data_IF_693683519631
#
_entry.id   IF_693683519631
#
_cell.length_a   1.000
_cell.length_b   1.000
_cell.length_c   1.000
_cell.angle_alpha   90.00
_cell.angle_beta   90.00
_cell.angle_gamma   90.00
#
_symmetry.space_group_name_H-M   'P 1'
#
loop_
_entity.id
_entity.type
_entity.pdbx_description
1 polymer ?
#
# COMPACT_ATOMS: atom_id res chain seq x y z
N UNK A 1 23.10 92.31 -20.79
CA UNK A 1 21.69 93.07 -20.85
C UNK A 1 20.59 92.05 -21.20
N UNK A 2 19.63 92.14 -20.45
CA UNK A 2 18.33 91.54 -20.76
C UNK A 2 17.52 92.01 -21.78
N UNK A 3 17.45 91.29 -23.26
CA UNK A 3 16.77 91.53 -23.90
C UNK A 3 14.64 91.69 -23.97
N UNK A 4 14.40 92.05 -23.11
CA UNK A 4 12.61 92.22 -23.58
C UNK A 4 12.11 92.18 -24.82
N UNK A 5 11.63 91.31 -25.24
CA UNK A 5 10.33 91.21 -26.37
C UNK A 5 9.02 91.39 -26.02
N UNK A 6 8.87 92.49 -26.23
CA UNK A 6 7.47 92.70 -25.65
C UNK A 6 6.98 93.63 -27.39
N UNK A 7 5.87 92.43 -27.67
CA UNK A 7 5.66 92.81 -29.37
C UNK A 7 5.64 91.51 -30.31
N UNK A 8 4.84 91.75 -31.09
CA UNK A 8 4.42 90.99 -32.37
C UNK A 8 5.71 91.13 -33.32
N UNK A 9 6.80 90.51 -33.00
CA UNK A 9 7.85 91.04 -33.94
C UNK A 9 8.45 89.39 -34.96
N UNK A 10 8.77 89.17 -35.69
CA UNK A 10 9.02 88.41 -36.64
C UNK A 10 10.67 88.39 -36.72
N UNK A 11 11.36 87.92 -36.13
CA UNK A 11 12.74 88.22 -36.60
C UNK A 11 13.28 87.19 -37.32
N UNK A 12 14.15 87.74 -38.40
CA UNK A 12 14.83 86.35 -39.18
C UNK A 12 16.00 86.42 -39.11
N UNK A 13 16.55 85.66 -38.26
CA UNK A 13 18.18 85.48 -38.40
C UNK A 13 18.41 85.06 -36.65
N UNK A 14 19.84 84.27 -37.03
CA UNK A 14 20.11 83.86 -35.76
C UNK A 14 20.34 85.15 -34.40
N UNK A 15 19.62 85.07 -33.29
CA UNK A 15 19.76 85.58 -32.48
C UNK A 15 20.70 85.02 -31.31
N UNK A 16 21.48 85.08 -30.91
CA UNK A 16 22.45 84.68 -29.55
C UNK A 16 22.22 85.71 -28.42
N UNK A 17 21.42 84.40 -27.13
CA UNK A 17 21.33 85.49 -26.08
C UNK A 17 22.29 85.24 -25.20
N UNK A 18 23.21 85.85 -24.86
CA UNK A 18 23.98 85.59 -23.53
C UNK A 18 23.79 85.56 -22.37
N UNK A 19 22.51 85.79 -22.28
CA UNK A 19 21.56 86.26 -20.93
C UNK A 19 20.48 85.78 -21.19
N UNK A 20 19.79 85.03 -20.37
CA UNK A 20 18.31 84.79 -20.24
C UNK A 20 17.45 85.18 -21.49
N UNK A 21 16.31 84.51 -21.69
CA UNK A 21 15.39 84.61 -22.21
C UNK A 21 14.09 85.04 -21.32
N UNK A 22 13.66 85.95 -20.86
CA UNK A 22 12.33 85.95 -20.29
C UNK A 22 10.90 86.80 -20.90
N UNK A 23 10.23 85.24 -21.09
CA UNK A 23 8.84 85.77 -21.68
C UNK A 23 7.66 85.99 -20.72
N UNK A 24 7.58 86.94 -20.56
CA UNK A 24 6.16 87.42 -19.66
C UNK A 24 4.77 87.77 -20.32
N UNK A 25 4.09 87.20 -19.92
CA UNK A 25 2.23 87.57 -20.59
C UNK A 25 1.91 85.76 -20.47
N UNK A 26 0.51 85.94 -20.94
CA UNK A 26 -0.71 84.70 -20.77
C UNK A 26 -0.70 84.02 -22.21
N UNK A 27 0.31 84.45 -23.24
CA UNK A 27 -0.11 84.12 -24.52
C UNK A 27 1.01 82.40 -25.10
N UNK A 28 -0.03 81.37 -25.64
CA UNK A 28 1.42 81.02 -25.41
C UNK A 28 2.24 80.82 -26.43
N UNK A 29 3.37 80.82 -26.60
CA UNK A 29 4.62 81.27 -26.99
C UNK A 29 5.02 79.55 -27.46
N UNK A 30 4.69 79.55 -29.34
CA UNK A 30 5.07 78.21 -29.85
C UNK A 30 6.88 78.67 -30.38
N UNK A 31 7.39 78.12 -29.65
CA UNK A 31 8.79 78.30 -30.48
C UNK A 31 9.22 76.67 -31.04
N UNK A 32 9.86 76.83 -31.98
CA UNK A 32 9.67 75.64 -32.98
C UNK A 32 10.65 75.14 -32.91
N UNK A 33 12.10 75.60 -33.10
CA UNK A 33 13.55 75.18 -32.58
C UNK A 33 14.33 76.01 -31.53
N UNK A 34 14.54 75.47 -30.17
CA UNK A 34 15.11 76.41 -29.31
C UNK A 34 16.05 75.13 -28.90
N UNK A 35 17.64 75.71 -29.10
CA UNK A 35 19.00 74.90 -29.07
C UNK A 35 19.10 75.91 -28.14
N UNK A 36 19.28 75.41 -26.54
CA UNK A 36 19.67 75.95 -25.41
C UNK A 36 21.12 75.11 -24.94
N UNK A 37 22.17 76.09 -25.30
CA UNK A 37 23.27 75.40 -24.23
C UNK A 37 23.55 75.74 -22.69
N UNK A 38 23.89 74.94 -22.37
CA UNK A 38 23.77 74.99 -20.54
C UNK A 38 22.60 75.84 -19.90
N UNK A 39 21.65 75.46 -19.98
CA UNK A 39 20.69 75.83 -18.86
C UNK A 39 20.60 74.83 -17.55
N UNK A 40 21.09 76.26 -16.60
CA UNK A 40 21.18 75.49 -15.07
C UNK A 40 19.86 75.76 -14.41
N UNK A 41 19.04 76.33 -14.88
CA UNK A 41 17.74 75.86 -14.16
C UNK A 41 16.34 76.03 -14.97
N UNK A 42 15.47 75.27 -14.91
CA UNK A 42 13.80 75.44 -15.56
C UNK A 42 12.93 75.43 -14.25
N UNK A 43 12.19 76.25 -13.87
CA UNK A 43 11.24 75.83 -12.36
C UNK A 43 10.16 75.24 -13.31
N UNK A 44 9.45 75.21 -14.55
CA UNK A 44 8.40 74.70 -14.27
C UNK A 44 8.26 74.52 -16.08
N UNK A 45 8.64 72.67 -17.04
CA UNK A 45 8.33 73.13 -18.24
C UNK A 45 7.33 72.26 -18.55
N UNK A 46 6.06 72.72 -19.75
CA UNK A 46 5.29 71.83 -20.04
C UNK A 46 5.57 71.39 -21.64
N UNK A 47 5.76 70.24 -21.39
CA UNK A 47 6.77 70.12 -23.04
C UNK A 47 5.33 69.03 -23.89
N UNK A 48 4.93 69.39 -24.89
CA UNK A 48 3.11 68.58 -25.51
C UNK A 48 3.50 67.95 -26.83
N UNK A 49 5.14 68.00 -26.89
CA UNK A 49 5.42 67.39 -27.84
C UNK A 49 6.56 65.72 -27.63
N UNK A 50 7.36 65.59 -28.61
CA UNK A 50 8.16 64.16 -28.51
C UNK A 50 9.50 65.10 -28.05
N UNK A 51 9.84 64.89 -26.96
CA UNK A 51 11.28 65.23 -26.51
C UNK A 51 12.43 64.22 -26.70
N UNK A 52 13.24 64.28 -27.17
CA UNK A 52 14.66 63.56 -27.71
C UNK A 52 15.86 64.07 -26.99
N UNK A 53 16.49 62.75 -25.86
CA UNK A 53 17.47 63.62 -25.03
C UNK A 53 18.37 62.46 -25.92
N UNK A 54 19.42 62.99 -26.40
CA UNK A 54 21.01 62.63 -27.27
C UNK A 54 22.02 62.38 -26.42
N UNK A 55 21.96 62.25 -25.27
CA UNK A 55 23.27 62.37 -24.75
C UNK A 55 23.29 60.85 -24.20
N UNK A 56 24.71 60.19 -24.74
CA UNK A 56 24.89 58.66 -24.81
C UNK A 56 25.54 58.16 -23.50
N UNK A 57 26.01 59.28 -22.77
CA UNK A 57 26.29 59.19 -21.15
C UNK A 57 25.85 57.69 -20.70
N UNK A 58 25.99 56.65 -20.39
CA UNK A 58 25.38 56.08 -19.49
C UNK A 58 25.51 55.94 -17.97
N UNK A 59 24.36 55.81 -17.44
CA UNK A 59 24.03 56.08 -15.95
C UNK A 59 24.45 54.96 -15.29
N UNK A 60 25.50 54.92 -14.02
CA UNK A 60 26.26 53.75 -13.34
C UNK A 60 25.87 54.33 -12.22
N UNK A 61 25.52 55.65 -11.95
CA UNK A 61 25.16 56.08 -10.31
C UNK A 61 23.87 56.91 -10.31
N UNK A 62 23.06 57.41 -9.63
CA UNK A 62 22.14 58.43 -9.45
C UNK A 62 21.92 59.71 -9.34
N UNK A 63 23.59 60.22 -9.86
CA UNK A 63 24.16 61.34 -9.80
C UNK A 63 24.41 61.48 -11.22
N UNK A 64 24.72 60.46 -12.12
CA UNK A 64 24.94 60.58 -13.47
C UNK A 64 24.22 59.69 -14.57
N UNK A 65 24.14 60.46 -15.78
CA UNK A 65 23.34 59.51 -16.92
C UNK A 65 22.69 60.87 -18.19
N UNK A 66 22.26 60.79 -18.88
CA UNK A 66 21.40 61.69 -20.03
C UNK A 66 20.37 62.13 -19.46
N UNK A 67 19.61 61.64 -18.54
CA UNK A 67 18.27 61.97 -17.92
C UNK A 67 18.71 61.52 -15.79
N UNK A 68 18.83 63.02 -15.30
CA UNK A 68 18.73 62.83 -13.74
C UNK A 68 17.55 63.65 -13.43
N UNK A 69 16.37 62.73 -12.64
CA UNK A 69 15.02 63.41 -11.88
C UNK A 69 15.85 63.14 -10.44
N UNK A 70 15.70 63.87 -9.80
CA UNK A 70 16.01 64.32 -8.14
C UNK A 70 14.54 63.82 -7.84
N UNK A 71 13.61 63.43 -8.28
CA UNK A 71 12.38 63.52 -7.88
C UNK A 71 12.06 62.05 -7.97
N UNK A 72 10.46 61.96 -8.57
CA UNK A 72 9.03 60.77 -9.30
C UNK A 72 9.51 61.02 -10.24
N UNK A 73 8.98 60.28 -11.34
CA UNK A 73 9.04 60.02 -12.72
C UNK A 73 7.16 59.54 -12.88
N UNK A 74 6.72 60.30 -12.72
CA UNK A 74 5.28 59.85 -13.37
C UNK A 74 5.06 59.43 -14.79
N UNK A 75 4.63 58.19 -15.20
CA UNK A 75 4.11 57.73 -16.72
C UNK A 75 2.89 57.08 -16.62
N UNK A 76 1.95 58.07 -17.48
CA UNK A 76 0.40 57.59 -17.69
C UNK A 76 0.66 56.35 -18.68
N UNK A 77 1.42 56.22 -18.95
CA UNK A 77 1.41 55.26 -20.71
C UNK A 77 2.30 54.00 -20.62
N UNK A 78 2.82 53.69 -21.06
CA UNK A 78 3.67 52.15 -21.49
C UNK A 78 5.31 53.41 -21.33
N UNK A 79 6.03 52.31 -20.65
CA UNK A 79 7.42 52.58 -20.42
C UNK A 79 8.31 51.36 -21.25
N UNK A 80 9.14 51.59 -22.48
CA UNK A 80 9.58 50.65 -23.35
C UNK A 80 11.25 51.29 -22.71
N UNK A 81 12.17 50.24 -22.52
CA UNK A 81 13.20 50.51 -21.94
C UNK A 81 14.32 49.30 -22.62
N UNK A 82 14.94 50.02 -23.74
CA UNK A 82 15.64 48.96 -24.43
C UNK A 82 17.35 48.00 -24.27
N UNK A 83 17.75 48.53 -22.55
CA UNK A 83 18.86 47.83 -21.82
C UNK A 83 18.21 47.70 -20.25
N UNK A 84 18.81 47.20 -19.72
CA UNK A 84 19.04 46.96 -17.82
C UNK A 84 18.15 47.82 -17.47
N UNK A 85 17.08 47.66 -16.73
CA UNK A 85 16.67 48.26 -15.37
C UNK A 85 17.69 48.50 -14.09
N UNK A 86 17.82 49.09 -13.12
CA UNK A 86 18.19 48.43 -12.05
C UNK A 86 17.41 49.59 -10.75
N UNK A 87 16.61 48.90 -9.97
CA UNK A 87 15.69 49.57 -8.95
C UNK A 87 16.83 49.41 -7.51
N UNK A 88 17.22 50.11 -7.08
CA UNK A 88 17.88 50.15 -5.59
C UNK A 88 16.55 50.22 -4.54
N UNK A 89 14.94 50.14 -4.88
CA UNK A 89 14.80 49.85 -3.88
C UNK A 89 13.05 48.70 -4.01
N UNK A 90 12.30 49.00 -3.52
CA UNK A 90 11.22 47.93 -4.30
C UNK A 90 10.36 48.27 -5.27
N UNK A 91 10.54 47.10 -6.34
CA UNK A 91 9.40 47.54 -7.52
C UNK A 91 8.17 46.77 -6.95
N UNK A 92 7.19 47.61 -7.17
CA UNK A 92 6.00 47.43 -6.50
C UNK A 92 5.04 46.88 -8.28
N UNK A 93 4.34 45.67 -8.31
CA UNK A 93 3.93 45.41 -9.63
C UNK A 93 2.77 45.41 -9.38
N UNK A 94 1.14 45.85 -9.50
CA UNK A 94 -0.17 45.69 -8.95
C UNK A 94 -1.01 44.77 -10.18
N UNK A 95 -0.31 44.55 -11.39
CA UNK A 95 -1.15 44.15 -12.01
C UNK A 95 0.12 42.62 -12.27
N UNK A 96 -0.29 41.75 -13.47
CA UNK A 96 0.36 40.50 -13.99
C UNK A 96 2.16 41.14 -14.29
N UNK A 97 2.41 40.57 -13.84
CA UNK A 97 4.21 40.41 -14.02
C UNK A 97 4.34 38.93 -15.14
N UNK A 98 5.20 39.62 -16.15
CA UNK A 98 5.63 38.41 -17.81
C UNK A 98 7.50 38.67 -17.32
N UNK A 99 8.01 37.97 -17.22
CA UNK A 99 9.37 37.61 -17.01
C UNK A 99 9.86 36.34 -18.15
N UNK A 100 9.93 36.74 -19.42
CA UNK A 100 10.12 36.30 -20.55
C UNK A 100 11.61 35.74 -20.46
N UNK A 101 12.42 35.63 -19.28
CA UNK A 101 13.54 34.86 -19.66
C UNK A 101 14.09 34.40 -18.26
N UNK A 102 15.57 34.19 -18.12
CA UNK A 102 15.58 33.35 -16.35
C UNK A 102 15.30 34.62 -15.34
N UNK A 103 14.58 34.16 -14.49
CA UNK A 103 14.32 35.19 -12.76
C UNK A 103 15.59 34.24 -12.04
N UNK A 104 16.55 35.55 -11.54
CA UNK A 104 17.43 34.82 -10.84
C UNK A 104 17.16 35.61 -9.49
N UNK A 105 16.74 34.57 -8.43
CA UNK A 105 16.77 35.31 -6.64
C UNK A 105 17.14 34.62 -6.09
N UNK A 106 17.82 35.51 -4.78
CA UNK A 106 18.31 34.39 -3.97
C UNK A 106 17.47 33.20 -3.30
N UNK A 107 18.19 31.81 -3.00
CA UNK A 107 17.33 30.51 -2.69
C UNK A 107 17.05 30.83 -0.86
N UNK A 108 15.48 31.11 -1.27
CA UNK A 108 14.84 30.65 0.55
C UNK A 108 15.71 29.48 1.18
N UNK A 109 16.12 29.74 2.82
CA UNK A 109 16.37 29.00 3.02
C UNK A 109 15.57 27.54 3.48
N UNK A 110 15.96 26.25 4.10
CA UNK A 110 14.92 25.30 4.06
C UNK A 110 13.56 25.06 5.13
N UNK A 111 12.72 24.76 4.47
CA UNK A 111 11.92 25.32 5.58
C UNK A 111 10.88 26.66 5.58
N UNK A 112 11.48 27.99 4.51
CA UNK A 112 10.97 29.15 4.71
C UNK A 112 9.64 28.59 3.88
N UNK A 113 8.61 29.19 4.51
CA UNK A 113 7.05 29.16 4.37
C UNK A 113 6.58 30.60 3.93
N UNK A 114 7.56 31.56 3.70
CA UNK A 114 7.20 33.26 3.35
C UNK A 114 6.50 33.19 1.96
N UNK A 115 6.14 34.07 1.45
CA UNK A 115 5.69 34.48 0.02
C UNK A 115 6.97 34.68 -0.46
N UNK A 116 8.15 34.75 -0.16
CA UNK A 116 9.29 34.60 -1.59
C UNK A 116 9.27 34.24 -2.54
N UNK A 117 9.20 34.48 -3.81
CA UNK A 117 9.61 33.42 -5.28
C UNK A 117 10.15 32.34 -4.92
N UNK A 118 9.83 31.14 -5.16
CA UNK A 118 11.39 29.97 -4.63
C UNK A 118 11.83 29.97 -6.17
N UNK A 119 12.89 29.69 -6.23
CA UNK A 119 13.58 29.50 -7.01
C UNK A 119 13.91 27.66 -7.04
N UNK A 120 14.23 27.72 -8.86
CA UNK A 120 14.25 26.48 -8.62
C UNK A 120 15.04 25.41 -8.12
N UNK A 121 16.16 25.87 -7.40
CA UNK A 121 17.20 25.34 -6.74
C UNK A 121 16.77 24.64 -5.40
N UNK A 122 15.41 25.95 -4.85
CA UNK A 122 14.80 25.49 -3.36
C UNK A 122 13.80 24.47 -3.70
N UNK A 123 13.20 24.63 -4.98
CA UNK A 123 11.75 23.70 -5.39
C UNK A 123 12.55 21.81 -5.37
N UNK A 124 13.80 22.24 -5.96
CA UNK A 124 14.21 21.16 -6.00
C UNK A 124 15.14 20.27 -4.37
N UNK A 125 15.98 21.23 -3.90
CA UNK A 125 16.36 21.02 -2.72
C UNK A 125 15.29 20.61 -1.45
N UNK A 126 13.84 20.99 -1.61
CA UNK A 126 12.79 20.37 -0.85
C UNK A 126 12.18 19.27 -1.40
N UNK A 127 12.09 19.20 -2.98
CA UNK A 127 11.46 17.60 -3.20
C UNK A 127 12.50 16.80 -3.23
N UNK A 128 13.82 17.17 -3.25
CA UNK A 128 15.04 15.91 -3.11
C UNK A 128 15.12 15.76 -1.70
N UNK A 129 14.90 16.36 -1.19
CA UNK A 129 15.34 16.17 0.60
C UNK A 129 14.53 15.64 1.32
N UNK A 130 15.13 13.93 1.41
CA UNK A 130 14.85 13.21 2.24
C UNK A 130 14.30 13.24 3.64
N UNK A 131 14.48 14.77 4.42
CA UNK A 131 13.81 15.33 5.46
C UNK A 131 12.50 16.04 5.20
N UNK A 132 11.59 15.51 4.45
CA UNK A 132 10.73 15.93 4.21
C UNK A 132 9.27 14.97 3.84
N UNK A 133 10.00 13.31 3.35
CA UNK A 133 9.02 12.86 3.81
C UNK A 133 8.67 12.09 2.24
N UNK A 134 8.59 12.95 1.33
CA UNK A 134 7.52 12.82 0.33
C UNK A 134 8.09 11.97 -1.21
N UNK A 135 9.38 11.59 -1.49
CA UNK A 135 9.49 11.03 -2.38
C UNK A 135 11.26 9.60 -2.12
N UNK A 136 10.32 9.11 -2.53
CA UNK A 136 10.51 7.65 -2.73
C UNK A 136 10.82 7.53 -4.08
N UNK A 137 12.41 7.06 -4.92
CA UNK A 137 13.16 7.32 -6.37
C UNK A 137 12.10 6.33 -6.59
N UNK A 138 11.60 6.72 -7.75
CA UNK A 138 11.08 5.50 -8.73
C UNK A 138 12.07 4.50 -9.14
N UNK A 139 13.47 5.27 -9.35
CA UNK A 139 14.61 4.63 -9.68
C UNK A 139 15.47 3.94 -8.66
N UNK A 140 14.82 4.25 -7.40
CA UNK A 140 15.90 3.56 -5.72
C UNK A 140 16.40 5.13 -5.14
N UNK A 141 16.79 4.67 -4.14
CA UNK A 141 17.66 5.73 -3.43
C UNK A 141 19.02 5.14 -3.26
N UNK A 142 20.00 6.05 -3.88
CA UNK A 142 21.31 5.18 -3.79
C UNK A 142 22.35 5.70 -2.78
N UNK A 143 22.61 4.86 -2.02
CA UNK A 143 24.05 5.02 -1.06
C UNK A 143 23.32 5.08 0.13
N UNK A 144 22.56 3.84 0.07
CA UNK A 144 21.54 3.26 1.59
C UNK A 144 22.71 2.70 2.49
N UNK A 145 22.74 4.01 3.43
CA UNK A 145 23.77 2.81 4.47
C UNK A 145 22.56 2.58 5.68
N UNK A 146 23.09 1.17 6.07
CA UNK A 146 22.35 0.62 7.22
C UNK A 146 21.92 1.28 8.55
N UNK A 147 20.16 1.03 8.17
CA UNK A 147 19.83 2.12 9.58
C UNK A 147 19.59 3.20 9.15
N UNK A 148 19.41 3.89 8.42
CA UNK A 148 19.33 5.00 8.45
C UNK A 148 18.49 5.74 7.20
N UNK A 149 17.94 4.75 6.35
CA UNK A 149 17.39 5.13 4.73
C UNK A 149 16.19 3.84 4.93
N UNK A 150 15.15 4.24 5.61
CA UNK A 150 13.99 2.96 5.10
C UNK A 150 12.69 4.03 4.30
N UNK A 151 11.91 2.52 4.28
CA UNK A 151 10.21 2.82 3.83
C UNK A 151 9.90 2.57 4.97
N UNK A 152 9.06 3.50 5.60
CA UNK A 152 8.15 3.12 6.97
C UNK A 152 7.99 4.29 7.48
N UNK A 153 7.71 4.35 8.65
CA UNK A 153 6.91 5.21 9.46
C UNK A 153 7.92 5.42 10.58
N UNK A 154 8.22 6.10 11.66
CA UNK A 154 8.89 7.11 12.36
C UNK A 154 8.41 6.71 13.69
N UNK A 155 7.15 6.20 13.63
CA UNK A 155 6.28 6.50 14.58
C UNK A 155 5.15 4.92 14.89
N UNK A 156 4.87 4.64 15.90
CA UNK A 156 3.79 3.58 15.90
C UNK A 156 2.53 3.53 15.49
N UNK A 157 2.84 4.05 14.01
CA UNK A 157 1.37 4.02 12.91
C UNK A 157 2.10 3.02 11.99
N UNK A 158 0.87 2.38 11.17
CA UNK A 158 0.97 1.35 10.64
C UNK A 158 1.26 1.84 9.20
N UNK A 159 2.26 1.00 8.58
CA UNK A 159 2.17 1.19 7.15
C UNK A 159 0.86 0.52 6.38
N UNK A 160 0.27 1.35 5.19
CA UNK A 160 -0.48 1.09 4.39
C UNK A 160 -0.11 1.05 2.73
N UNK A 161 -0.08 0.21 2.22
CA UNK A 161 -0.40 0.42 0.81
C UNK A 161 -1.88 0.46 0.11
N UNK A 162 -2.32 0.97 -0.70
CA UNK A 162 -3.53 1.32 -1.13
C UNK A 162 -3.13 1.25 -2.83
N UNK A 163 -4.30 0.51 -3.62
CA UNK A 163 -4.77 0.39 -4.67
C UNK A 163 -6.19 0.71 -5.07
N UNK A 164 -6.41 1.73 -5.65
CA UNK A 164 -7.82 2.85 -6.16
C UNK A 164 -8.69 2.90 -4.52
N UNK A 165 -7.66 3.49 -3.83
CA UNK A 165 -7.86 3.74 -2.60
C UNK A 165 -8.22 2.96 -1.50
N UNK A 166 -8.31 1.57 -2.04
CA UNK A 166 -8.66 0.51 -1.03
C UNK A 166 -7.51 -0.15 -0.57
N UNK A 167 -7.24 -0.66 0.83
CA UNK A 167 -6.17 -1.03 1.08
C UNK A 167 -5.83 -2.90 1.05
N UNK A 168 -4.67 -2.74 0.42
CA UNK A 168 -4.14 -3.99 -0.65
C UNK A 168 -3.14 -4.21 0.20
N UNK A 169 -2.57 -3.33 0.96
CA UNK A 169 -1.31 -4.15 2.05
C UNK A 169 -1.47 -3.35 3.49
N UNK A 170 -0.64 -3.67 4.49
CA UNK A 170 -0.65 -3.33 5.71
C UNK A 170 0.64 -4.09 6.47
N UNK A 171 1.64 -3.33 7.15
CA UNK A 171 2.72 -3.86 7.96
C UNK A 171 2.09 -2.68 9.26
N UNK A 172 2.10 -3.50 10.39
CA UNK A 172 1.81 -2.77 11.91
C UNK A 172 3.28 -2.95 12.94
N UNK A 173 3.59 -2.41 13.13
CA UNK A 173 4.95 -2.64 13.90
C UNK A 173 4.62 -2.24 15.60
N UNK A 174 3.72 -2.09 16.08
CA UNK A 174 3.34 -2.81 17.12
C UNK A 174 3.43 -3.76 17.75
N UNK A 175 4.14 -3.88 18.53
CA UNK A 175 4.68 -4.98 19.40
C UNK A 175 2.77 -6.08 19.68
N UNK A 176 2.12 -5.14 20.18
CA UNK A 176 1.11 -5.88 20.83
C UNK A 176 -0.05 -6.08 19.39
N UNK A 177 0.32 -5.61 18.33
CA UNK A 177 -0.61 -5.49 17.26
C UNK A 177 -0.31 -6.32 16.09
N UNK A 178 0.96 -6.15 15.98
CA UNK A 178 2.02 -6.68 14.93
C UNK A 178 0.99 -7.57 13.64
N UNK A 179 0.75 -7.01 13.04
CA UNK A 179 0.33 -7.64 11.43
C UNK A 179 0.54 -7.36 10.75
N UNK A 180 1.16 -8.14 9.76
CA UNK A 180 1.88 -8.16 8.19
C UNK A 180 0.66 -8.70 6.99
N UNK A 181 -0.16 -7.77 6.20
CA UNK A 181 -0.94 -8.28 5.27
C UNK A 181 -0.58 -7.48 3.71
N UNK A 182 -0.61 -8.50 2.71
CA UNK A 182 -0.25 -7.98 1.56
C UNK A 182 -0.89 -8.96 0.71
N UNK A 183 -1.98 -8.07 0.20
CA UNK A 183 -3.08 -8.35 -1.14
C UNK A 183 -3.79 -8.12 -0.98
N UNK A 184 -4.82 -7.58 -2.12
CA UNK A 184 -6.06 -6.82 -2.10
C UNK A 184 -7.04 -7.79 -1.20
N UNK A 185 -7.44 -6.95 -0.15
CA UNK A 185 -8.99 -7.17 0.78
C UNK A 185 -8.11 -8.22 1.53
N UNK A 186 -6.41 -8.14 1.98
CA UNK A 186 -5.85 -8.98 2.86
C UNK A 186 -5.97 -8.31 4.42
N UNK A 187 -6.99 -8.74 4.70
CA UNK A 187 -7.05 -8.16 6.19
C UNK A 187 -8.00 -7.27 6.73
N UNK A 188 -8.83 -7.06 5.41
CA UNK A 188 -9.78 -5.92 5.51
C UNK A 188 -10.21 -5.51 6.29
N UNK A 189 -11.17 -6.70 7.25
CA UNK A 189 -12.41 -6.58 8.48
C UNK A 189 -11.85 -6.97 9.39
N UNK A 190 -10.41 -7.03 9.82
CA UNK A 190 -9.47 -7.35 11.17
C UNK A 190 -10.20 -5.86 12.18
N UNK A 191 -11.18 -6.43 13.05
CA UNK A 191 -11.12 -5.43 14.59
C UNK A 191 -10.06 -5.51 15.33
N UNK A 192 -9.22 -4.23 15.23
CA UNK A 192 -8.04 -3.99 16.19
C UNK A 192 -8.39 -3.29 17.58
N UNK A 193 -8.50 -4.29 18.36
CA UNK A 193 -8.67 -3.73 19.57
C UNK A 193 -7.95 -3.74 20.48
N UNK A 194 -7.07 -2.85 21.31
CA UNK A 194 -6.05 -2.36 22.12
C UNK A 194 -6.71 -2.12 23.26
N UNK A 195 -8.06 -1.91 23.48
CA UNK A 195 -8.86 -1.75 24.98
C UNK A 195 -7.99 -2.98 26.34
N UNK A 196 -7.70 -2.11 27.06
CA UNK A 196 -7.10 -3.32 28.08
C UNK A 196 -7.56 -4.20 28.55
N UNK A 197 -6.95 -5.61 28.28
CA UNK A 197 -7.37 -6.41 28.13
C UNK A 197 -7.77 -7.39 27.42
N UNK A 198 -8.17 -7.07 26.22
CA UNK A 198 -8.52 -7.61 25.06
C UNK A 198 -7.67 -7.62 23.66
N UNK A 199 -6.81 -8.61 23.30
CA UNK A 199 -6.26 -8.18 22.20
C UNK A 199 -6.96 -9.28 20.61
N UNK A 200 -7.93 -8.37 20.09
CA UNK A 200 -8.17 -8.60 18.96
C UNK A 200 -7.70 -8.61 17.16
N UNK A 201 -7.60 -9.74 16.64
CA UNK A 201 -7.22 -9.81 15.57
C UNK A 201 -5.79 -8.83 15.34
N UNK A 202 -5.46 -9.39 16.16
CA UNK A 202 -3.75 -9.24 16.36
C UNK A 202 -2.96 -10.57 15.70
N UNK A 203 -1.76 -10.31 15.90
CA UNK A 203 -0.38 -10.87 15.33
C UNK A 203 -0.70 -11.81 13.77
N UNK A 204 -1.47 -11.26 12.96
CA UNK A 204 -2.30 -12.29 11.82
C UNK A 204 -0.99 -12.18 10.59
N UNK A 205 -0.77 -12.78 10.22
CA UNK A 205 0.04 -12.83 8.67
C UNK A 205 -0.69 -13.14 7.46
N UNK A 206 -1.07 -12.85 6.44
CA UNK A 206 -1.69 -12.58 5.44
C UNK A 206 -1.18 -12.29 4.25
N UNK A 207 -1.12 -13.09 3.34
CA UNK A 207 -0.29 -12.39 2.02
C UNK A 207 -1.30 -13.67 0.78
N UNK A 208 -1.80 -12.65 -0.21
CA UNK A 208 -3.02 -12.76 -1.01
C UNK A 208 -4.13 -12.40 -0.87
N UNK A 209 -5.05 -12.51 -2.01
CA UNK A 209 -6.31 -11.67 -2.59
C UNK A 209 -7.42 -12.52 -1.38
N UNK A 210 -8.01 -11.42 -0.66
CA UNK A 210 -8.64 -11.63 0.45
C UNK A 210 -8.12 -12.60 1.08
N UNK A 211 -6.80 -12.81 1.86
CA UNK A 211 -6.15 -13.98 2.76
C UNK A 211 -6.95 -13.16 4.41
N UNK A 212 -7.04 -14.02 4.75
CA UNK A 212 -7.81 -13.50 6.36
C UNK A 212 -8.84 -12.40 6.55
N UNK A 213 -9.21 -12.17 5.34
CA UNK A 213 -10.35 -11.14 4.90
C UNK A 213 -11.47 -10.69 6.14
N UNK A 214 -12.06 -11.53 6.55
CA UNK A 214 -13.14 -11.74 7.84
C UNK A 214 -12.35 -11.72 9.43
N UNK A 215 -11.06 -11.78 9.46
CA UNK A 215 -10.54 -12.03 10.44
C UNK A 215 -10.73 -10.62 11.45
N UNK A 216 -11.37 -10.81 12.12
CA UNK A 216 -12.54 -9.68 13.24
C UNK A 216 -11.80 -9.59 14.82
N UNK A 217 -11.87 -11.38 15.22
CA UNK A 217 -11.27 -11.19 16.29
C UNK A 217 -9.99 -12.33 16.79
N UNK A 218 -10.04 -13.14 15.73
CA UNK A 218 -9.18 -14.24 15.51
C UNK A 218 -7.64 -13.68 15.61
N UNK A 219 -7.11 -14.48 15.96
CA UNK A 219 -5.40 -14.26 16.43
C UNK A 219 -3.97 -15.16 16.13
N UNK A 220 -2.90 -14.70 15.82
CA UNK A 220 -1.66 -15.47 15.34
C UNK A 220 -2.33 -16.51 14.51
N UNK A 221 -2.65 -16.29 13.33
CA UNK A 221 -2.87 -16.71 12.43
C UNK A 221 -1.98 -16.65 10.95
N UNK A 222 -2.04 -17.24 10.48
CA UNK A 222 -0.96 -16.86 9.43
C UNK A 222 -1.62 -17.98 8.15
N UNK A 223 -1.92 -16.66 7.03
CA UNK A 223 -2.42 -17.31 5.71
C UNK A 223 -1.85 -16.74 4.55
N UNK A 224 -1.42 -17.78 3.83
CA UNK A 224 -0.78 -17.53 2.35
C UNK A 224 -1.59 -17.94 1.23
N UNK A 225 -2.22 -17.62 0.32
CA UNK A 225 -2.99 -17.52 -0.88
C UNK A 225 -4.02 -17.14 -0.79
N UNK A 226 -4.82 -17.57 -2.15
CA UNK A 226 -6.16 -16.39 -2.62
C UNK A 226 -6.87 -17.50 -1.69
N UNK A 227 -7.92 -16.10 -1.24
CA UNK A 227 -8.49 -16.47 -0.34
C UNK A 227 -8.42 -17.64 1.20
N UNK A 228 -7.21 -18.05 1.38
CA UNK A 228 -7.27 -18.51 2.83
C UNK A 228 -7.28 -17.80 4.10
N UNK A 229 -8.01 -18.52 4.67
CA UNK A 229 -9.01 -18.31 6.21
C UNK A 229 -10.27 -17.13 5.94
N UNK A 230 -10.52 -17.04 4.59
CA UNK A 230 -11.12 -16.16 3.99
C UNK A 230 -12.63 -15.43 5.33
N UNK A 231 -13.16 -16.09 5.71
CA UNK A 231 -14.48 -16.46 6.38
C UNK A 231 -14.16 -16.68 8.10
N UNK A 232 -12.65 -16.62 8.09
CA UNK A 232 -12.64 -16.86 9.87
C UNK A 232 -12.86 -15.31 10.68
N UNK A 233 -13.35 -15.69 11.21
CA UNK A 233 -14.24 -14.17 12.24
C UNK A 233 -13.20 -14.00 13.78
N UNK A 234 -13.28 -15.62 14.79
CA UNK A 234 -12.60 -15.51 15.64
C UNK A 234 -11.70 -16.49 15.86
N UNK A 235 -11.31 -17.34 14.93
CA UNK A 235 -10.55 -18.78 15.10
C UNK A 235 -8.81 -18.50 15.12
N UNK A 236 -7.94 -18.54 16.52
CA UNK A 236 -6.74 -18.21 16.20
C UNK A 236 -5.56 -19.28 16.17
N UNK A 237 -4.45 -19.26 16.43
CA UNK A 237 -3.05 -20.06 16.02
C UNK A 237 -3.33 -21.14 15.03
N UNK A 238 -4.01 -20.83 13.64
CA UNK A 238 -4.05 -21.49 12.76
C UNK A 238 -3.21 -21.40 11.84
N UNK A 239 -2.52 -22.16 10.96
CA UNK A 239 -1.61 -21.52 9.68
C UNK A 239 -2.47 -22.61 8.29
N UNK A 240 -3.24 -21.59 7.29
CA UNK A 240 -3.33 -22.03 5.60
C UNK A 240 -2.63 -21.86 5.02
N UNK A 241 -2.11 -22.10 3.88
CA UNK A 241 -1.72 -22.21 2.72
C UNK A 241 -1.81 -23.07 1.77
N UNK A 242 -2.28 -21.93 0.57
CA UNK A 242 -2.84 -22.71 -0.34
C UNK A 242 -4.18 -22.02 -1.06
N UNK A 243 -4.25 -22.23 -2.31
CA UNK A 243 -6.00 -21.26 -2.50
C UNK A 243 -6.99 -21.83 -1.76
N UNK A 244 -7.63 -20.98 -1.16
CA UNK A 244 -8.87 -21.35 -0.47
C UNK A 244 -8.57 -22.71 0.62
N UNK A 245 -7.16 -22.64 1.23
CA UNK A 245 -7.19 -23.33 2.65
C UNK A 245 -8.00 -22.86 3.66
N UNK A 246 -8.60 -23.57 4.50
CA UNK A 246 -9.27 -23.09 5.34
C UNK A 246 -10.40 -22.33 4.97
N UNK A 247 -10.65 -21.87 3.72
CA UNK A 247 -11.95 -20.87 3.65
C UNK A 247 -12.72 -20.33 4.47
N UNK A 248 -13.44 -21.10 5.06
CA UNK A 248 -14.42 -21.54 5.79
C UNK A 248 -14.45 -21.70 6.92
N UNK A 249 -13.41 -21.21 7.61
CA UNK A 249 -12.97 -21.93 8.62
C UNK A 249 -13.83 -20.88 9.93
N UNK A 250 -14.20 -21.32 10.64
CA UNK A 250 -14.36 -20.48 12.36
C UNK A 250 -15.20 -19.47 12.26
N UNK A 251 -16.77 -19.30 11.59
CA UNK A 251 -17.49 -18.23 11.34
C UNK A 251 -17.87 -18.68 13.01
N UNK A 252 -17.39 -18.16 14.27
CA UNK A 252 -18.65 -18.16 15.24
C UNK A 252 -19.01 -16.63 14.96
N UNK A 253 -20.27 -16.59 14.78
CA UNK A 253 -20.92 -15.44 14.95
C UNK A 253 -21.56 -14.97 16.31
N UNK A 254 -20.87 -13.47 16.22
CA UNK A 254 -21.50 -12.96 17.85
C UNK A 254 -20.73 -13.15 18.91
N UNK A 255 -19.37 -13.65 18.98
CA UNK A 255 -19.44 -13.86 20.73
C UNK A 255 -17.85 -12.90 20.97
N UNK A 256 -17.60 -12.16 19.92
CA UNK A 256 -16.79 -10.67 19.83
C UNK A 256 -15.55 -11.44 20.86
N UNK A 257 -15.41 -12.45 20.56
CA UNK A 257 -13.92 -13.23 21.51
C UNK A 257 -13.36 -14.32 20.72
N UNK A 258 -11.59 -14.38 20.98
CA UNK A 258 -11.14 -14.78 20.27
C UNK A 258 -10.69 -16.33 20.56
N UNK A 259 -10.50 -17.16 20.14
CA UNK A 259 -10.91 -18.95 20.04
C UNK A 259 -9.89 -19.73 20.19
N UNK A 260 -8.72 -20.10 20.19
CA UNK A 260 -7.63 -21.50 20.17
C UNK A 260 -8.32 -22.27 18.99
N UNK A 261 -8.18 -22.39 17.96
CA UNK A 261 -8.42 -23.51 16.92
C UNK A 261 -6.93 -24.31 16.79
N UNK A 262 -5.83 -24.21 16.36
CA UNK A 262 -4.85 -25.01 16.55
C UNK A 262 -4.79 -25.72 15.13
N UNK A 263 -5.37 -25.40 13.93
CA UNK A 263 -5.71 -26.31 12.79
C UNK A 263 -4.22 -25.60 12.04
N UNK A 264 -3.59 -27.04 10.98
CA UNK A 264 -2.74 -26.68 10.15
C UNK A 264 -3.40 -27.21 8.87
N UNK A 265 -3.51 -26.33 7.89
CA UNK A 265 -3.86 -26.25 6.52
C UNK A 265 -2.59 -25.92 5.11
N UNK A 266 -2.10 -27.00 4.14
CA UNK A 266 -1.15 -26.82 3.72
C UNK A 266 -1.78 -27.24 2.33
N UNK A 267 -2.15 -26.81 1.09
CA UNK A 267 -2.48 -27.06 0.06
C UNK A 267 -3.74 -26.76 -0.73
N UNK A 268 -4.63 -27.38 -1.82
CA UNK A 268 -5.42 -26.62 -2.31
C UNK A 268 -6.69 -26.99 -1.89
N UNK A 269 -7.60 -25.84 -1.25
CA UNK A 269 -8.48 -26.02 -1.08
C UNK A 269 -8.44 -27.44 0.94
N UNK A 270 -7.38 -27.38 1.08
CA UNK A 270 -6.80 -28.35 2.81
C UNK A 270 -7.83 -27.79 3.54
N UNK A 271 -8.58 -28.35 4.23
CA UNK A 271 -9.35 -27.95 5.69
C UNK A 271 -10.23 -26.95 5.31
N UNK A 272 -11.01 -27.02 3.77
CA UNK A 272 -11.92 -25.77 3.45
C UNK A 272 -12.84 -25.38 4.61
N UNK A 273 -13.68 -26.57 5.08
CA UNK A 273 -14.63 -26.17 5.97
C UNK A 273 -16.45 -26.46 4.79
N UNK A 274 -17.16 -26.79 5.16
CA UNK A 274 -18.23 -26.88 5.31
C UNK A 274 -18.76 -25.04 4.16
N UNK A 275 -19.66 -25.06 3.29
CA UNK A 275 -20.55 -23.79 2.87
C UNK A 275 -20.84 -22.79 4.21
N UNK A 276 -21.17 -23.13 5.26
CA UNK A 276 -21.41 -22.74 6.51
C UNK A 276 -20.31 -22.33 7.28
N UNK A 277 -20.23 -21.20 7.20
CA UNK A 277 -18.33 -21.26 8.44
C UNK A 277 -19.13 -21.42 9.61
N UNK A 278 -19.86 -20.82 10.11
CA UNK A 278 -20.26 -21.06 11.89
C UNK A 278 -20.71 -22.77 11.95
N UNK A 279 -20.94 -23.76 11.26
CA UNK A 279 -21.04 -25.12 11.45
C UNK A 279 -19.20 -25.70 11.50
N UNK A 280 -18.17 -24.97 10.77
CA UNK A 280 -16.94 -25.28 10.84
C UNK A 280 -16.34 -25.30 12.21
N UNK A 281 -16.26 -25.73 13.25
CA UNK A 281 -15.60 -25.52 14.63
C UNK A 281 -14.41 -26.78 14.97
N UNK A 282 -14.51 -27.60 14.21
CA UNK A 282 -13.08 -28.43 14.56
C UNK A 282 -11.65 -27.76 14.50
N UNK A 283 -11.11 -28.45 15.72
CA UNK A 283 -9.92 -28.59 16.59
C UNK A 283 -9.07 -29.21 16.41
N UNK A 284 -7.28 -29.00 16.48
CA UNK A 284 -6.01 -29.62 16.30
C UNK A 284 -6.08 -30.40 15.21
N UNK A 285 -6.57 -29.83 14.04
CA UNK A 285 -6.59 -30.55 12.76
C UNK A 285 -4.93 -30.45 11.68
N UNK A 286 -4.75 -31.73 11.53
CA UNK A 286 -3.64 -31.51 10.49
C UNK A 286 -3.89 -31.54 8.99
N UNK A 287 -4.18 -31.23 8.12
CA UNK A 287 -3.75 -31.42 6.50
C UNK A 287 -3.14 -30.60 5.69
N UNK A 288 -2.72 -32.11 5.06
CA UNK A 288 -1.57 -31.52 4.19
C UNK A 288 -2.18 -32.19 2.79
N UNK A 289 -2.20 -31.23 1.82
CA UNK A 289 -2.23 -32.02 -0.04
C UNK A 289 -3.96 -31.61 -0.24
N UNK A 290 -3.69 -31.64 -1.19
CA UNK A 290 -5.07 -31.30 -2.51
C UNK A 290 -6.88 -32.12 -1.35
N UNK A 291 -7.63 -31.14 -1.35
CA UNK A 291 -8.73 -30.92 -0.77
C UNK A 291 -8.66 -32.02 0.75
N UNK A 292 -7.70 -32.46 1.32
CA UNK A 292 -7.39 -32.88 2.50
C UNK A 292 -8.05 -32.34 3.70
N UNK A 293 -8.69 -32.97 4.19
CA UNK A 293 -9.81 -32.68 5.19
C UNK A 293 -10.71 -31.95 4.60
N UNK A 294 -11.07 -31.73 3.44
CA UNK A 294 -12.34 -30.75 2.83
C UNK A 294 -13.34 -30.31 3.27
N UNK A 295 -14.24 -31.44 3.76
CA UNK A 295 -15.48 -30.81 4.36
C UNK A 295 -15.96 -30.78 5.78
N UNK A 296 -14.26 -31.06 6.73
CA UNK A 296 -14.72 -30.97 7.71
C UNK A 296 -15.75 -29.64 8.35
N UNK A 297 -16.59 -30.30 9.64
CA UNK A 297 -17.22 -29.24 10.34
C UNK A 297 -16.80 -29.45 11.77
N UNK A 298 -17.11 -30.28 13.04
CA UNK A 298 -17.25 -30.63 13.87
C UNK A 298 -15.84 -31.52 14.45
N UNK A 299 -15.13 -32.20 13.83
CA UNK A 299 -14.42 -33.20 13.89
C UNK A 299 -13.15 -32.34 14.35
N UNK A 300 -12.25 -32.93 15.41
CA UNK A 300 -11.14 -32.32 15.89
C UNK A 300 -9.96 -33.66 16.12
N UNK A 301 -8.58 -33.32 15.83
CA UNK A 301 -7.86 -33.93 15.97
C UNK A 301 -7.54 -34.82 15.27
N UNK A 302 -7.62 -34.47 13.73
CA UNK A 302 -7.24 -35.55 13.21
C UNK A 302 -6.14 -35.06 12.12
N UNK A 303 -5.51 -35.67 11.52
CA UNK A 303 -4.26 -35.89 11.01
C UNK A 303 -4.33 -36.17 9.32
N UNK A 304 -4.59 -35.44 8.44
CA UNK A 304 -4.69 -36.11 7.21
C UNK A 304 -3.56 -35.47 6.09
N UNK A 305 -2.53 -36.51 5.75
CA UNK A 305 -2.02 -36.08 4.82
C UNK A 305 -1.53 -36.96 3.73
N UNK A 306 -2.34 -36.34 2.53
CA UNK A 306 -1.95 -36.55 0.78
C UNK A 306 -3.28 -35.97 0.58
N UNK A 307 -3.26 -36.68 -1.50
CA UNK A 307 -4.52 -36.40 -1.85
C UNK A 307 -5.60 -37.25 -1.59
N UNK A 308 -6.67 -35.64 -1.10
CA UNK A 308 -7.81 -36.08 -0.85
C UNK A 308 -8.61 -37.16 0.64
N UNK A 309 -6.84 -37.16 1.10
CA UNK A 309 -6.54 -37.53 2.27
C UNK A 309 -8.27 -37.19 3.25
N UNK A 310 -9.31 -38.11 3.86
CA UNK A 310 -9.90 -37.38 4.93
C UNK A 310 -10.99 -36.67 4.41
N UNK A 311 -11.00 -36.32 3.08
CA UNK A 311 -11.77 -35.50 2.22
C UNK A 311 -13.55 -35.39 2.57
N UNK A 312 -14.38 -36.35 2.75
CA UNK A 312 -15.70 -36.48 3.18
C UNK A 312 -16.09 -36.13 5.02
N UNK A 313 -15.12 -36.12 5.90
CA UNK A 313 -14.81 -36.35 7.49
C UNK A 313 -15.60 -35.20 7.54
N UNK A 314 -16.76 -35.43 8.53
CA UNK A 314 -17.48 -33.84 9.09
C UNK A 314 -17.40 -34.09 10.45
N UNK A 315 -17.71 -34.92 11.10
CA UNK A 315 -17.66 -34.82 12.26
C UNK A 315 -16.41 -36.24 13.06
N UNK A 316 -15.97 -36.54 12.46
CA UNK A 316 -14.86 -37.58 12.95
C UNK A 316 -13.87 -37.02 13.98
N UNK A 317 -13.50 -37.92 14.83
CA UNK A 317 -12.02 -37.59 15.43
C UNK A 317 -10.85 -38.31 15.55
N UNK A 318 -9.87 -37.89 16.02
CA UNK A 318 -8.94 -38.74 16.13
C UNK A 318 -8.47 -39.52 14.97
N UNK A 319 -9.09 -39.02 13.92
CA UNK A 319 -8.05 -40.05 12.99
C UNK A 319 -6.73 -39.65 12.49
N UNK A 320 -6.00 -40.53 11.87
CA UNK A 320 -5.08 -40.54 11.10
C UNK A 320 -5.20 -41.13 9.67
N UNK A 321 -4.79 -40.21 8.98
CA UNK A 321 -4.98 -40.88 7.30
C UNK A 321 -3.76 -39.89 6.46
N UNK A 322 -3.02 -41.02 5.93
CA UNK A 322 -1.91 -40.52 5.75
C UNK A 322 -1.58 -41.31 4.42
N UNK A 323 -1.76 -40.51 2.78
CA UNK A 323 -1.84 -41.64 2.00
C UNK A 323 -2.78 -40.79 1.28
N UNK A 324 -2.67 -40.99 -0.04
CA UNK A 324 -3.97 -40.58 -1.47
C UNK A 324 -4.98 -41.39 -1.27
N UNK A 325 -6.06 -40.54 -1.37
CA UNK A 325 -7.66 -41.56 -1.12
C UNK A 325 -7.60 -42.17 0.42
N UNK A 326 -7.18 -41.85 1.42
CA UNK A 326 -7.08 -42.64 2.80
C UNK A 326 -8.32 -41.87 3.42
N UNK A 327 -9.02 -42.57 4.19
CA UNK A 327 -10.37 -42.40 4.49
C UNK A 327 -11.41 -41.42 3.76
N UNK A 328 -11.18 -41.60 2.29
CA UNK A 328 -12.11 -40.47 1.30
C UNK A 328 -13.11 -40.67 1.82
N UNK A 329 -13.84 -41.54 2.50
CA UNK A 329 -15.74 -41.79 2.33
C UNK A 329 -15.72 -41.44 3.75
N UNK A 330 -15.03 -41.19 4.58
CA UNK A 330 -15.29 -41.12 6.09
C UNK A 330 -15.94 -39.99 6.16
N UNK A 331 -17.28 -40.02 7.07
CA UNK A 331 -18.08 -38.74 7.28
C UNK A 331 -18.31 -38.58 9.00
N UNK A 332 -18.43 -39.70 9.91
CA UNK A 332 -18.36 -39.75 11.07
C UNK A 332 -17.23 -40.51 12.07
N UNK A 333 -17.16 -41.66 11.24
CA UNK A 333 -15.97 -42.63 11.84
C UNK A 333 -14.57 -41.98 12.89
N UNK A 334 -14.42 -42.34 14.06
CA UNK A 334 -13.39 -42.05 14.56
C UNK A 334 -12.02 -42.90 15.11
N UNK A 335 -11.29 -42.49 15.57
CA UNK A 335 -10.23 -43.18 16.46
C UNK A 335 -9.50 -44.12 14.89
N UNK A 336 -9.47 -43.90 13.57
CA UNK A 336 -9.07 -44.54 12.76
C UNK A 336 -7.29 -44.36 12.70
N UNK A 337 -6.67 -45.33 12.12
CA UNK A 337 -5.24 -45.23 11.91
C UNK A 337 -5.36 -46.12 10.55
N UNK A 338 -4.61 -45.15 9.19
CA UNK A 338 -4.77 -45.48 7.88
C UNK A 338 -3.72 -45.25 7.29
N UNK A 339 -2.78 -45.76 6.90
CA UNK A 339 -1.29 -45.57 6.18
C UNK A 339 -1.48 -46.20 5.17
N UNK A 340 -1.17 -45.44 3.78
CA UNK A 340 -1.11 -45.94 2.39
C UNK A 340 -2.50 -45.56 1.61
N UNK A 341 -1.93 -46.05 0.02
CA UNK A 341 -3.51 -45.29 -0.73
C UNK A 341 -4.40 -46.34 -0.52
N UNK A 342 -5.47 -45.61 -0.51
CA UNK A 342 -6.76 -46.10 -0.66
C UNK A 342 -7.32 -46.89 0.44
N UNK A 343 -6.89 -46.68 1.61
CA UNK A 343 -6.62 -47.20 2.94
C UNK A 343 -8.17 -46.79 3.27
N UNK A 344 -9.02 -47.65 4.03
CA UNK A 344 -10.27 -47.64 4.55
C UNK A 344 -10.91 -46.45 3.35
N UNK A 345 -10.96 -46.50 2.30
CA UNK A 345 -12.16 -45.77 1.37
C UNK A 345 -13.19 -45.89 1.55
N UNK A 346 -13.86 -46.91 1.61
CA UNK A 346 -14.90 -46.74 1.63
C UNK A 346 -15.85 -46.48 3.43
N UNK A 347 -14.68 -46.73 3.89
CA UNK A 347 -15.62 -46.46 5.90
C UNK A 347 -16.71 -45.57 5.39
N UNK A 348 -17.72 -45.21 6.14
CA UNK A 348 -18.49 -44.25 6.32
C UNK A 348 -18.11 -44.02 8.21
N UNK A 349 -18.23 -44.33 9.20
CA UNK A 349 -18.50 -44.14 10.55
C UNK A 349 -17.61 -45.72 11.17
N UNK A 350 -17.40 -46.43 10.62
CA UNK A 350 -16.14 -47.04 11.40
C UNK A 350 -15.38 -46.35 11.79
N UNK A 351 -15.71 -47.71 13.44
CA UNK A 351 -14.18 -46.42 14.73
C UNK A 351 -13.35 -47.40 14.97
N UNK A 352 -11.95 -47.15 15.45
CA UNK A 352 -11.30 -47.92 15.97
C UNK A 352 -10.54 -48.47 14.98
N UNK A 353 -10.59 -49.00 13.74
CA UNK A 353 -9.94 -49.43 12.81
C UNK A 353 -8.16 -48.92 12.68
N UNK A 354 -7.69 -49.80 12.44
CA UNK A 354 -6.03 -49.98 12.02
C UNK A 354 -5.76 -50.61 10.32
N UNK A 355 -5.35 -49.40 9.29
CA UNK A 355 -5.31 -50.37 8.24
C UNK A 355 -3.87 -49.48 7.71
N UNK A 356 -2.83 -50.77 7.74
CA UNK A 356 -1.76 -50.35 6.76
C UNK A 356 -1.17 -51.08 5.46
N UNK A 357 -1.00 -50.41 4.28
CA UNK A 357 -0.49 -51.35 3.11
C UNK A 357 -1.19 -50.45 1.97
N UNK A 358 -1.76 -51.00 0.79
CA UNK A 358 -2.08 -50.81 -0.53
C UNK A 358 -3.97 -51.06 -0.37
N UNK A 359 -4.55 -50.48 -0.16
CA UNK A 359 -6.08 -50.84 -0.33
C UNK A 359 -7.04 -51.76 0.87
N UNK A 360 -6.16 -51.84 1.53
CA UNK A 360 -6.55 -51.92 2.58
C UNK A 360 -7.86 -51.80 3.61
N UNK A 361 -8.27 -52.91 4.16
CA UNK A 361 -9.70 -52.70 4.98
C UNK A 361 -10.59 -51.52 3.78
N UNK A 362 -10.68 -51.92 2.57
CA UNK A 362 -11.32 -51.19 1.44
C UNK A 362 -12.63 -51.51 1.40
N UNK A 363 -13.11 -52.21 2.34
CA UNK A 363 -14.37 -53.04 2.06
C UNK A 363 -15.19 -52.74 3.48
N UNK A 364 -14.49 -52.18 4.51
CA UNK A 364 -15.43 -51.57 5.74
C UNK A 364 -15.68 -50.83 5.57
N UNK A 365 -17.29 -50.73 5.89
CA UNK A 365 -18.05 -49.21 5.74
C UNK A 365 -18.55 -49.16 6.82
N UNK A 366 -18.63 -49.93 7.89
CA UNK A 366 -19.12 -49.31 9.13
C UNK A 366 -18.45 -50.32 10.55
N UNK A 367 -17.84 -50.90 10.28
CA UNK A 367 -17.04 -52.14 11.04
C UNK A 367 -16.10 -51.56 12.13
N UNK A 368 -15.73 -51.71 12.91
CA UNK A 368 -15.32 -51.19 14.19
C UNK A 368 -14.05 -52.24 14.96
N UNK A 369 -12.99 -51.83 15.23
CA UNK A 369 -12.16 -52.34 16.22
C UNK A 369 -10.88 -53.07 15.04
N UNK A 370 -11.53 -53.03 13.53
CA UNK A 370 -10.59 -54.37 12.78
C UNK A 370 -8.99 -53.96 13.05
N UNK A 371 -8.13 -54.67 13.07
CA UNK A 371 -6.61 -54.76 12.18
C UNK A 371 -6.47 -55.39 10.64
N UNK A 372 -5.94 -54.58 9.84
CA UNK A 372 -5.33 -54.91 8.50
C UNK A 372 -3.90 -54.46 7.96
N UNK A 373 -3.50 -55.25 7.81
CA UNK A 373 -2.03 -55.06 7.40
C UNK A 373 -1.81 -55.79 6.10
N UNK A 374 -1.21 -55.54 5.30
CA UNK A 374 -0.54 -55.44 4.46
C UNK A 374 -1.50 -55.35 2.48
N UNK A 375 -0.69 -55.80 1.33
CA UNK A 375 -1.27 -55.13 0.11
C UNK A 375 -2.93 -55.98 0.44
N UNK A 376 -3.66 -55.29 -0.47
CA UNK A 376 -5.31 -56.04 0.04
C UNK A 376 -5.35 -56.55 0.87
N UNK A 377 -4.97 -56.78 2.34
CA UNK A 377 -6.08 -57.02 3.44
C UNK A 377 -6.79 -56.58 3.93
N UNK A 378 -7.87 -57.79 4.37
CA UNK A 378 -9.61 -56.55 4.66
C UNK A 378 -9.79 -57.48 5.48
N UNK A 379 -11.04 -56.99 5.69
CA UNK A 379 -12.27 -57.65 6.61
C UNK A 379 -13.24 -57.12 6.21
N UNK A 380 -14.06 -58.02 5.11
CA UNK A 380 -15.24 -58.00 4.58
C UNK A 380 -16.61 -57.53 5.66
N UNK A 381 -16.93 -56.47 4.86
CA UNK A 381 -18.30 -55.91 4.95
C UNK A 381 -18.60 -55.05 6.05
N UNK A 382 -19.07 -54.94 7.23
CA UNK A 382 -19.23 -54.13 8.77
C UNK A 382 -18.90 -55.18 10.02
N UNK A 383 -18.20 -56.21 9.44
CA UNK A 383 -17.29 -56.89 10.55
C UNK A 383 -16.61 -55.90 11.56
N UNK A 384 -16.85 -56.96 12.92
CA UNK A 384 -16.21 -55.89 14.25
C UNK A 384 -15.14 -56.91 14.87
N UNK A 385 -13.43 -56.27 15.52
CA UNK A 385 -13.21 -56.97 15.86
C UNK A 385 -12.27 -57.92 15.53
N UNK A 386 -11.85 -57.83 14.20
CA UNK A 386 -11.05 -58.86 13.47
C UNK A 386 -9.89 -58.19 12.92
N UNK A 387 -8.82 -59.37 12.67
CA UNK A 387 -7.68 -59.20 11.98
C UNK A 387 -7.39 -60.09 11.08
N UNK A 388 -6.78 -59.00 9.81
CA UNK A 388 -6.05 -59.28 8.93
C UNK A 388 -5.04 -59.26 8.48
N UNK A 389 -4.06 -59.63 8.52
CA UNK A 389 -2.31 -59.74 8.60
C UNK A 389 -1.78 -60.62 6.89
N UNK A 390 -1.10 -59.59 6.32
CA UNK A 390 -0.74 -60.31 5.16
C UNK A 390 -0.97 -59.71 3.85
N UNK A 391 -0.69 -59.98 2.65
CA UNK A 391 -0.88 -60.08 1.67
C UNK A 391 -2.15 -60.90 0.96
N UNK A 392 -3.02 -59.75 0.90
CA UNK A 392 -4.68 -60.56 0.36
C UNK A 392 -5.20 -61.46 1.31
N UNK A 393 -4.95 -61.27 3.38
CA UNK A 393 -5.49 -62.05 4.15
C UNK A 393 -7.16 -61.66 3.91
N UNK A 394 -7.45 -61.94 3.99
CA UNK A 394 -9.13 -62.21 4.03
C UNK A 394 -9.95 -62.70 5.06
N UNK A 395 -10.87 -62.03 6.04
CA UNK A 395 -11.13 -62.62 6.74
C UNK A 395 -13.15 -61.89 6.45
N UNK A 396 -14.25 -62.52 6.84
CA UNK A 396 -15.50 -62.20 6.85
C UNK A 396 -16.36 -62.75 8.23
N UNK A 397 -15.71 -62.89 9.06
CA UNK A 397 -15.68 -63.13 10.65
C UNK A 397 -16.16 -62.67 11.39
N UNK A 398 -16.77 -61.97 12.30
CA UNK A 398 -16.23 -61.26 13.61
C UNK A 398 -15.13 -62.09 14.75
N UNK A 399 -14.67 -61.32 15.40
CA UNK A 399 -13.66 -61.19 16.61
C UNK A 399 -12.50 -62.71 15.80
N UNK A 400 -12.07 -62.85 14.70
CA UNK A 400 -11.35 -63.68 14.44
C UNK A 400 -9.64 -63.15 13.53
N UNK A 401 -8.90 -64.06 13.42
CA UNK A 401 -7.46 -63.25 13.03
C UNK A 401 -7.36 -64.03 11.93
N UNK A 402 -7.20 -63.79 10.51
CA UNK A 402 -6.36 -64.03 9.54
C UNK A 402 -4.87 -64.17 9.47
N UNK A 403 -3.59 -64.76 9.26
CA UNK A 403 -2.72 -64.95 8.95
C UNK A 403 -2.65 -65.38 7.36
N UNK A 404 -2.15 -64.45 6.79
CA UNK A 404 -1.82 -64.45 5.36
C UNK A 404 -3.40 -64.89 4.30
N UNK A 405 -3.22 -64.87 3.15
CA UNK A 405 -4.30 -65.84 2.40
C UNK A 405 -4.22 -67.05 2.42
N UNK A 406 -5.09 -67.70 1.75
CA UNK A 406 -5.25 -69.45 1.57
C UNK A 406 -4.00 -70.28 0.61
N UNK A 407 -3.27 -69.46 0.81
CA UNK A 407 -1.53 -70.08 0.00
C UNK A 407 -0.67 -70.25 1.02
N UNK A 408 -0.72 -69.72 2.03
CA UNK A 408 0.05 -69.58 3.26
C UNK A 408 0.18 -70.69 4.18
N UNK A 409 1.15 -71.78 3.62
CA UNK A 409 0.51 -73.34 4.79
C UNK A 409 0.75 -72.60 6.13
N UNK A 410 0.28 -73.24 7.13
CA UNK A 410 0.62 -72.89 8.69
C UNK A 410 1.87 -73.33 9.18
#
# INVERSE_FOLDING_TARGET
>A
GSYDITGSGTTRGLATFTSGITASGTSVNTLNNVTVQNISTLAATNISGVTTISNATASNATNNGALIVGGGVGIGGSTNIGGNTSIGGTLVVTGAASLNSISTGTTPATNDNSTKLATTAYVMSTLASPANGFAWSTTGNANMTDGSKFFGTTDAQPLNFKLNNTVSGRFDVDAVIGQATLGYGAGANTVRSTAAGTLYGTKNSGFGYQSIFSTAYGKENTAVGYQSLLSNTSGSSSTAIGFQAMMNANDFANTNTSFETFNTAIGYQSLMGSSTPSANTGKYNTATGYQSLKNITTGSHNTAIGYQALTLNTSGVNNTAIGSFTLSNNTTGSHNTAIGRSILANNSSGIGNVAIGYSTLNSNVTGNYNTAIGYGADVSGSVTNSMALGNSATTNTANTIQLGNGSIAK
#
